data_IF_693645239615
#
_entry.id   IF_693645239615
#
_cell.length_a   1.000
_cell.length_b   1.000
_cell.length_c   1.000
_cell.angle_alpha   90.00
_cell.angle_beta   90.00
_cell.angle_gamma   90.00
#
_symmetry.space_group_name_H-M   'P 1'
#
loop_
_entity.id
_entity.type
_entity.pdbx_description
1 polymer ?
#
# COMPACT_ATOMS: atom_id res chain seq x y z
N UNK A 1 6.16 -25.32 8.46
CA UNK A 1 7.27 -25.49 7.69
C UNK A 1 6.86 -23.86 6.71
N UNK A 2 7.57 -23.41 6.03
CA UNK A 2 7.23 -21.77 5.30
C UNK A 2 7.92 -22.58 4.04
N UNK A 3 7.14 -22.49 2.98
CA UNK A 3 7.76 -22.80 1.84
C UNK A 3 7.08 -22.14 0.15
N UNK A 4 8.31 -21.69 -0.75
CA UNK A 4 7.71 -21.29 -1.65
C UNK A 4 6.12 -21.45 -2.60
N UNK A 5 5.16 -20.71 -2.69
CA UNK A 5 4.30 -20.45 -3.70
C UNK A 5 4.51 -20.89 -4.88
N UNK A 6 4.24 -22.59 -5.40
CA UNK A 6 4.58 -22.70 -6.41
C UNK A 6 2.73 -23.55 -6.68
N UNK A 7 2.31 -23.97 -5.97
CA UNK A 7 1.21 -24.90 -6.34
C UNK A 7 -0.67 -24.06 -6.05
N UNK A 8 -1.70 -24.92 -6.69
CA UNK A 8 -3.25 -24.02 -5.76
C UNK A 8 -3.20 -24.05 -4.75
N UNK A 9 -2.68 -25.51 -3.82
CA UNK A 9 -3.16 -25.32 -2.37
C UNK A 9 -2.27 -24.86 -1.62
N UNK A 10 -0.73 -24.68 -1.89
CA UNK A 10 -0.02 -23.40 -1.34
C UNK A 10 -1.10 -21.30 -1.62
N UNK A 11 -1.37 -20.99 -2.70
CA UNK A 11 -1.64 -20.11 -3.09
C UNK A 11 -3.44 -20.19 -2.01
N UNK A 12 -4.23 -20.94 -2.53
CA UNK A 12 -5.43 -20.76 -1.36
C UNK A 12 -4.90 -20.59 -0.22
N UNK A 13 -3.54 -21.23 0.40
CA UNK A 13 -3.23 -20.93 2.22
C UNK A 13 -3.08 -19.55 2.14
N UNK A 14 -1.98 -19.12 1.31
CA UNK A 14 -1.50 -17.90 0.94
C UNK A 14 -2.74 -16.86 1.10
N UNK A 15 -3.39 -16.86 0.07
CA UNK A 15 -4.58 -15.93 0.24
C UNK A 15 -5.76 -16.20 1.79
N UNK A 16 -6.01 -17.30 2.03
CA UNK A 16 -6.35 -17.22 3.16
C UNK A 16 -5.91 -16.69 4.45
N UNK A 17 -4.87 -16.83 4.14
CA UNK A 17 -4.11 -16.08 5.58
C UNK A 17 -4.39 -14.49 5.63
N UNK A 18 -4.46 -13.69 4.54
CA UNK A 18 -4.23 -12.53 4.39
C UNK A 18 -5.67 -12.43 4.42
N UNK A 19 -7.03 -13.04 4.68
CA UNK A 19 -8.48 -12.79 4.25
C UNK A 19 -8.95 -12.10 5.32
N UNK A 20 -9.37 -10.79 5.07
CA UNK A 20 -10.32 -9.65 6.44
C UNK A 20 -9.51 -8.91 6.89
N UNK A 21 -8.01 -8.87 6.31
CA UNK A 21 -6.80 -8.08 7.09
C UNK A 21 -6.87 -6.71 6.16
N UNK A 22 -6.97 -5.53 6.66
CA UNK A 22 -6.92 -4.52 6.37
C UNK A 22 -6.04 -4.21 5.12
N UNK A 23 -5.75 -4.01 3.82
CA UNK A 23 -4.46 -3.68 3.38
C UNK A 23 -4.04 -4.78 2.63
N UNK A 24 -3.50 -6.12 3.63
CA UNK A 24 -2.72 -7.34 3.14
C UNK A 24 -3.63 -7.92 2.36
N UNK A 25 -5.31 -7.99 2.75
CA UNK A 25 -5.66 -8.89 1.65
C UNK A 25 -6.28 -8.69 0.37
N UNK A 26 -5.79 -7.10 0.44
CA UNK A 26 -6.05 -6.40 -1.23
C UNK A 26 -4.59 -7.00 -1.42
N UNK A 27 -3.35 -6.10 -0.98
CA UNK A 27 -1.84 -6.18 -1.57
C UNK A 27 -1.40 -7.77 -1.84
N UNK A 28 -1.24 -8.33 -0.80
CA UNK A 28 -0.53 -9.72 -1.22
C UNK A 28 -1.39 -10.84 -1.88
N UNK A 29 -2.64 -11.35 -1.83
CA UNK A 29 -2.81 -12.30 -2.91
C UNK A 29 -2.97 -11.57 -4.11
N UNK A 30 -3.18 -10.30 -4.34
CA UNK A 30 -3.12 -9.74 -5.43
C UNK A 30 -1.64 -10.13 -6.31
N UNK A 31 -0.87 -9.24 -5.73
CA UNK A 31 0.70 -9.42 -5.68
C UNK A 31 1.75 -10.95 -6.18
N UNK A 32 0.81 -11.70 -5.32
CA UNK A 32 1.12 -13.46 -5.40
C UNK A 32 0.58 -13.24 -7.19
N UNK A 33 -0.77 -13.25 -7.48
CA UNK A 33 -1.39 -13.44 -8.21
C UNK A 33 -0.78 -12.66 -10.03
N UNK A 34 -0.48 -11.83 -9.39
CA UNK A 34 0.61 -11.39 -10.97
C UNK A 34 1.89 -11.69 -11.05
N UNK A 35 2.81 -11.52 -9.62
CA UNK A 35 4.30 -11.39 -9.98
C UNK A 35 4.72 -12.52 -9.60
N UNK A 36 4.14 -13.55 -8.87
CA UNK A 36 5.02 -14.73 -8.17
C UNK A 36 5.61 -15.19 -8.59
N UNK A 37 5.62 -14.92 -10.38
CA UNK A 37 6.69 -15.82 -11.62
C UNK A 37 7.87 -14.55 -12.18
N UNK A 38 7.31 -13.24 -11.70
CA UNK A 38 8.70 -12.03 -11.69
C UNK A 38 9.50 -11.67 -10.62
N UNK A 39 10.83 -11.47 -10.87
CA UNK A 39 11.95 -11.37 -10.10
C UNK A 39 11.17 -9.06 -9.87
N UNK A 40 11.33 -8.54 -8.52
CA UNK A 40 12.03 -9.46 -7.50
C UNK A 40 10.76 -10.09 -6.34
N UNK A 41 9.97 -10.29 -6.83
CA UNK A 41 9.17 -10.81 -5.45
C UNK A 41 8.88 -12.07 -5.33
N UNK A 42 8.87 -12.46 -4.30
CA UNK A 42 8.99 -13.70 -3.66
C UNK A 42 7.85 -13.79 -2.80
N UNK A 43 6.94 -15.37 -2.71
CA UNK A 43 6.17 -15.73 -2.18
C UNK A 43 5.81 -16.84 -1.61
N UNK A 44 5.93 -16.81 -0.40
CA UNK A 44 5.86 -18.34 0.44
C UNK A 44 4.61 -18.09 1.62
N UNK A 45 4.17 -19.25 1.85
CA UNK A 45 3.29 -19.90 2.62
C UNK A 45 3.52 -20.82 3.84
N UNK A 46 3.43 -20.25 4.78
CA UNK A 46 3.28 -21.92 6.26
C UNK A 46 1.92 -21.94 5.92
N UNK A 47 1.19 -22.97 7.20
CA UNK A 47 -0.02 -23.70 7.65
C UNK A 47 -0.86 -22.18 7.82
N UNK A 48 -0.62 -21.22 8.31
CA UNK A 48 -1.39 -20.22 8.35
C UNK A 48 -0.70 -18.51 8.66
N UNK A 49 0.27 -18.96 7.73
CA UNK A 49 0.98 -17.96 7.08
C UNK A 49 0.94 -17.34 6.00
N UNK A 50 0.70 -16.00 5.20
CA UNK A 50 1.45 -15.86 3.90
C UNK A 50 2.32 -14.51 4.01
N UNK A 51 3.05 -14.72 3.29
CA UNK A 51 4.83 -14.09 3.34
C UNK A 51 5.46 -14.02 2.13
N UNK A 52 5.21 -12.30 1.50
CA UNK A 52 5.58 -11.37 0.55
C UNK A 52 7.01 -11.02 0.62
N UNK A 53 8.22 -10.98 -0.03
CA UNK A 53 9.33 -10.62 -0.36
C UNK A 53 9.51 -9.70 -1.23
N UNK A 54 9.54 -8.39 -1.27
CA UNK A 54 9.48 -7.41 -2.12
C UNK A 54 10.98 -6.42 -1.77
N UNK A 55 12.21 -6.65 -2.11
CA UNK A 55 13.38 -6.39 -2.35
C UNK A 55 13.93 -7.00 -0.70
N UNK A 56 14.55 -5.82 -0.03
CA UNK A 56 14.87 -6.89 1.75
C UNK A 56 13.26 -6.20 2.69
N UNK A 57 12.53 -6.04 1.87
CA UNK A 57 11.28 -5.95 3.58
C UNK A 57 10.30 -7.14 2.74
N UNK A 58 9.82 -7.73 3.76
CA UNK A 58 9.21 -8.71 4.35
C UNK A 58 7.58 -7.97 4.31
N UNK A 59 6.34 -8.50 4.09
CA UNK A 59 5.08 -8.25 4.23
C UNK A 59 4.51 -9.95 4.86
N UNK A 60 3.76 -9.71 6.37
CA UNK A 60 3.44 -10.77 6.49
C UNK A 60 1.82 -10.71 6.99
N UNK A 61 1.25 -11.83 6.69
CA UNK A 61 -0.14 -11.99 7.36
C UNK A 61 -0.54 -13.35 7.94
N UNK A 62 -1.25 -13.58 9.00
CA UNK A 62 -1.52 -14.56 9.70
C UNK A 62 -0.12 -14.92 10.80
N UNK A 63 0.10 -16.20 10.87
CA UNK A 63 0.43 -16.61 12.15
C UNK A 63 2.27 -17.10 11.93
N UNK A 64 3.33 -17.67 12.19
CA UNK A 64 4.44 -18.20 12.37
C UNK A 64 5.16 -18.26 14.02
N UNK A 65 5.28 -19.13 13.72
CA UNK A 65 6.56 -19.57 15.04
C UNK A 65 8.19 -18.17 15.14
N UNK A 66 8.03 -18.26 15.75
CA UNK A 66 9.01 -16.84 16.11
C UNK A 66 10.65 -17.46 15.45
N UNK A 67 10.83 -18.39 16.10
CA UNK A 67 12.47 -18.87 15.51
C UNK A 67 12.39 -18.82 14.53
N UNK A 68 11.15 -20.47 13.68
CA UNK A 68 11.35 -20.21 12.45
C UNK A 68 11.06 -18.92 11.31
N UNK A 69 10.39 -18.29 11.91
CA UNK A 69 10.50 -17.44 11.30
C UNK A 69 11.58 -15.86 11.14
N UNK A 70 12.09 -15.99 11.64
CA UNK A 70 13.73 -15.11 12.16
C UNK A 70 14.57 -15.90 11.85
N UNK A 71 14.81 -16.76 11.41
CA UNK A 71 15.26 -18.05 10.94
C UNK A 71 15.14 -17.66 9.30
N UNK A 72 14.42 -18.12 8.95
CA UNK A 72 13.97 -17.96 7.35
C UNK A 72 14.06 -16.48 7.22
N UNK A 73 13.54 -15.35 7.73
CA UNK A 73 13.77 -14.01 6.99
C UNK A 73 15.39 -13.88 6.91
N UNK A 74 16.02 -14.35 7.63
CA UNK A 74 17.44 -14.13 7.73
C UNK A 74 18.49 -15.01 6.53
N UNK A 75 17.61 -15.83 6.31
CA UNK A 75 17.69 -16.95 5.31
C UNK A 75 17.30 -16.37 4.01
N UNK A 76 16.65 -15.45 3.61
CA UNK A 76 15.98 -14.21 2.66
C UNK A 76 16.87 -13.10 2.67
N UNK A 77 17.50 -12.50 3.04
CA UNK A 77 18.33 -11.43 3.53
C UNK A 77 17.12 -10.61 3.65
N UNK A 78 16.36 -10.91 4.39
CA UNK A 78 15.41 -9.30 4.85
C UNK A 78 16.01 -8.52 5.77
N UNK A 79 15.96 -7.40 5.49
CA UNK A 79 16.64 -5.99 6.73
C UNK A 79 15.10 -5.31 7.25
N UNK A 80 14.11 -5.96 6.90
CA UNK A 80 12.73 -5.55 7.58
C UNK A 80 11.36 -6.53 7.47
N UNK A 81 10.35 -6.71 8.34
CA UNK A 81 9.37 -6.89 8.00
C UNK A 81 8.19 -5.89 8.81
N UNK A 82 7.44 -6.24 8.06
CA UNK A 82 5.49 -5.65 8.41
C UNK A 82 4.76 -6.83 8.67
N UNK A 83 4.02 -6.36 9.84
CA UNK A 83 3.03 -7.56 10.54
C UNK A 83 1.82 -6.65 11.31
N UNK A 84 1.28 -7.61 11.21
CA UNK A 84 -0.14 -7.14 12.66
C UNK A 84 0.54 -8.23 13.85
N UNK A 85 0.78 -7.55 14.89
CA UNK A 85 1.49 -8.32 16.44
C UNK A 85 0.39 -8.73 16.52
N UNK A 86 -0.69 -8.65 16.43
CA UNK A 86 -2.41 -9.17 17.29
C UNK A 86 -2.56 -10.94 16.70
N UNK A 87 -1.77 -10.90 15.32
CA UNK A 87 -2.10 -12.13 14.41
C UNK A 87 -0.93 -12.69 14.31
N UNK A 88 0.69 -12.23 14.18
CA UNK A 88 1.98 -12.80 14.45
C UNK A 88 2.90 -12.23 15.30
N UNK A 89 3.10 -13.19 16.00
CA UNK A 89 4.28 -12.71 17.03
C UNK A 89 5.45 -11.76 16.17
N UNK A 90 6.29 -11.41 16.88
CA UNK A 90 7.83 -10.55 16.39
C UNK A 90 8.45 -12.01 16.35
N UNK A 91 9.40 -12.00 14.99
CA UNK A 91 10.36 -12.68 15.09
C UNK A 91 11.57 -12.62 16.04
N UNK A 92 12.49 -13.44 16.67
CA UNK A 92 12.96 -13.71 17.56
C UNK A 92 14.05 -13.09 17.24
N UNK A 93 14.90 -12.07 18.08
CA UNK A 93 15.67 -11.39 17.58
C UNK A 93 15.93 -10.19 16.82
N UNK A 94 14.33 -9.57 16.40
CA UNK A 94 14.22 -8.82 15.76
C UNK A 94 13.22 -7.62 17.18
N UNK A 95 13.36 -6.01 16.61
CA UNK A 95 12.95 -5.14 17.42
C UNK A 95 11.96 -4.40 16.43
N UNK A 96 11.09 -3.83 17.17
CA UNK A 96 10.25 -2.77 16.94
C UNK A 96 10.66 -1.64 16.16
N UNK A 97 10.81 -0.69 15.16
CA UNK A 97 11.24 0.04 14.36
C UNK A 97 10.13 0.97 14.40
N UNK A 98 9.33 0.93 14.13
CA UNK A 98 7.71 1.66 13.99
C UNK A 98 6.28 0.92 14.04
N UNK A 99 5.22 1.86 14.14
CA UNK A 99 4.26 1.19 14.75
C UNK A 99 3.45 2.15 13.57
N UNK A 100 2.68 1.65 12.32
CA UNK A 100 2.30 1.77 10.98
C UNK A 100 0.88 1.74 11.40
N UNK A 101 0.17 2.79 11.28
CA UNK A 101 -1.34 2.99 11.41
C UNK A 101 -1.95 2.79 9.82
N UNK A 102 -3.26 1.88 10.19
CA UNK A 102 -3.95 1.83 8.98
C UNK A 102 -5.21 2.22 9.06
N UNK A 103 -5.47 3.06 8.03
CA UNK A 103 -6.35 3.81 7.73
C UNK A 103 -8.07 3.53 7.23
N UNK A 104 -8.60 3.81 7.16
CA UNK A 104 -9.98 3.75 6.29
C UNK A 104 -11.44 4.51 6.37
N UNK A 105 -12.54 4.58 5.86
CA UNK A 105 -13.74 5.01 5.68
C UNK A 105 -14.17 5.21 7.21
N UNK A 106 -14.98 5.61 7.85
CA UNK A 106 -15.03 5.38 9.05
C UNK A 106 -16.96 4.73 8.17
N UNK A 107 -17.02 3.64 8.85
CA UNK A 107 -18.26 2.76 8.43
C UNK A 107 -18.48 2.93 6.86
N UNK A 108 -17.98 2.97 6.54
CA UNK A 108 -18.34 3.22 4.59
C UNK A 108 -18.72 4.47 4.51
N UNK A 109 -19.05 5.27 5.09
CA UNK A 109 -19.58 6.84 4.88
C UNK A 109 -18.84 7.37 4.17
N UNK A 110 -18.85 8.57 3.09
CA UNK A 110 -18.06 9.36 2.29
C UNK A 110 -17.79 10.79 3.13
N UNK A 111 -16.59 10.87 3.14
CA UNK A 111 -16.32 12.30 3.86
C UNK A 111 -16.46 13.25 3.62
N UNK A 112 -16.39 14.40 3.87
CA UNK A 112 -16.37 15.82 3.56
C UNK A 112 -15.29 15.97 2.90
N UNK A 113 -15.19 16.71 1.82
CA UNK A 113 -14.14 17.58 1.40
C UNK A 113 -13.58 18.25 2.08
N UNK A 114 -12.15 18.28 2.31
CA UNK A 114 -11.80 19.44 2.87
C UNK A 114 -11.77 20.66 2.01
N UNK A 115 -11.92 21.97 2.73
CA UNK A 115 -11.88 23.26 2.50
C UNK A 115 -10.17 23.16 1.27
N UNK A 116 -10.34 24.08 0.52
CA UNK A 116 -9.22 24.31 -0.31
C UNK A 116 -9.02 25.95 -0.83
N UNK A 117 -7.93 26.58 -0.75
CA UNK A 117 -7.89 27.79 -1.83
C UNK A 117 -8.40 27.27 -3.41
N UNK A 118 -10.01 28.00 -3.45
CA UNK A 118 -11.17 27.48 -4.88
C UNK A 118 -10.52 28.49 -5.92
N UNK A 119 -9.67 29.34 -5.67
CA UNK A 119 -8.95 29.69 -7.33
C UNK A 119 -7.91 28.63 -7.62
N UNK A 120 -7.12 28.26 -6.23
CA UNK A 120 -5.91 27.81 -6.81
C UNK A 120 -6.54 26.53 -7.03
N UNK A 121 -7.61 25.73 -6.68
CA UNK A 121 -7.90 24.33 -7.06
C UNK A 121 -8.84 24.51 -8.72
N UNK A 122 -9.07 26.06 -8.96
CA UNK A 122 -9.49 26.33 -9.97
C UNK A 122 -8.64 25.76 -11.32
N UNK A 123 -7.21 26.10 -10.85
CA UNK A 123 -6.05 26.38 -11.61
C UNK A 123 -5.61 24.81 -12.24
N UNK A 124 -6.06 23.98 -11.64
CA UNK A 124 -5.09 22.39 -11.47
C UNK A 124 -6.56 21.46 -12.21
N UNK A 125 -5.52 21.25 -13.16
CA UNK A 125 -6.56 19.82 -13.77
C UNK A 125 -6.75 18.53 -13.66
N UNK A 126 -7.69 17.90 -13.01
CA UNK A 126 -7.55 16.73 -12.57
C UNK A 126 -8.05 15.82 -13.92
N UNK A 127 -6.69 14.74 -13.67
CA UNK A 127 -6.49 13.63 -14.89
C UNK A 127 -6.96 12.30 -13.76
N UNK A 128 -7.86 11.66 -14.32
CA UNK A 128 -8.42 10.64 -13.70
C UNK A 128 -7.75 9.17 -14.20
N UNK A 129 -7.27 9.34 -15.45
CA UNK A 129 -6.43 7.93 -15.92
C UNK A 129 -4.95 8.71 -16.56
N UNK A 130 -4.18 9.26 -15.51
CA UNK A 130 -2.94 10.05 -16.11
C UNK A 130 -1.67 8.73 -16.47
N UNK A 131 -1.41 9.27 -17.31
CA UNK A 131 -0.59 7.65 -18.21
C UNK A 131 0.83 7.61 -16.66
N UNK A 132 1.03 6.46 -16.74
CA UNK A 132 1.82 5.69 -16.00
C UNK A 132 2.83 6.30 -15.31
N UNK A 133 3.65 6.47 -16.64
CA UNK A 133 5.25 6.98 -16.83
C UNK A 133 4.90 8.27 -15.85
N UNK A 134 3.77 9.57 -16.27
CA UNK A 134 3.69 10.60 -15.59
C UNK A 134 3.64 10.18 -14.00
N UNK A 135 2.79 9.48 -13.48
CA UNK A 135 3.08 8.85 -12.32
C UNK A 135 4.03 8.82 -11.44
N UNK A 136 4.48 8.06 -12.25
CA UNK A 136 5.98 7.68 -12.26
C UNK A 136 7.12 8.10 -11.66
N UNK A 137 6.76 9.18 -12.60
CA UNK A 137 8.04 10.61 -12.99
C UNK A 137 7.74 11.40 -11.67
N UNK A 138 6.53 11.55 -11.13
CA UNK A 138 6.25 12.53 -10.14
C UNK A 138 6.39 12.16 -8.57
N UNK A 139 6.58 10.51 -8.77
CA UNK A 139 7.02 9.83 -7.99
C UNK A 139 8.40 9.75 -7.34
N UNK A 140 9.02 9.19 -8.08
CA UNK A 140 10.47 9.03 -8.21
C UNK A 140 11.53 10.08 -9.56
N UNK A 141 11.32 11.33 -9.11
CA UNK A 141 11.92 12.28 -10.04
C UNK A 141 13.14 12.03 -10.41
N UNK A 142 14.25 11.14 -9.34
CA UNK A 142 15.66 11.47 -9.75
C UNK A 142 16.37 10.07 -9.04
N UNK A 143 14.85 8.91 -9.30
CA UNK A 143 15.28 7.35 -8.87
C UNK A 143 15.32 7.18 -10.27
N UNK A 144 15.70 6.87 -11.22
CA UNK A 144 15.38 5.98 -12.50
C UNK A 144 15.13 4.53 -12.34
N UNK A 145 15.88 3.95 -11.61
CA UNK A 145 15.23 2.40 -11.40
C UNK A 145 13.88 2.28 -10.91
N UNK A 146 13.97 2.66 -9.44
CA UNK A 146 12.42 3.11 -9.20
C UNK A 146 11.33 3.44 -9.98
N UNK A 147 11.78 4.30 -10.53
CA UNK A 147 10.57 4.85 -11.56
C UNK A 147 10.13 4.15 -12.51
N UNK A 148 11.09 3.22 -12.83
CA UNK A 148 11.29 2.00 -14.21
C UNK A 148 10.53 0.60 -13.39
N UNK A 149 10.42 0.76 -12.51
CA UNK A 149 10.13 -0.77 -11.56
C UNK A 149 8.74 -0.50 -11.04
N UNK A 150 8.26 0.85 -10.88
CA UNK A 150 6.86 1.23 -10.35
C UNK A 150 6.24 1.57 -11.79
N UNK A 151 6.72 1.94 -12.83
CA UNK A 151 5.69 1.88 -13.89
C UNK A 151 5.33 0.46 -14.21
N UNK A 152 6.80 -0.25 -14.45
CA UNK A 152 6.06 -1.76 -14.85
C UNK A 152 5.03 -2.72 -14.21
N UNK A 153 5.37 -2.06 -12.90
CA UNK A 153 4.32 -2.63 -11.42
C UNK A 153 2.94 -2.29 -12.24
N UNK A 154 2.50 -0.41 -12.44
CA UNK A 154 1.59 0.05 -12.35
C UNK A 154 1.21 -0.51 -13.59
N UNK A 155 1.86 -0.46 -14.81
CA UNK A 155 1.22 -0.95 -15.81
C UNK A 155 0.50 -2.30 -16.19
N UNK A 156 1.10 -3.32 -15.01
CA UNK A 156 0.20 -4.92 -15.23
C UNK A 156 -0.71 -4.79 -14.18
N UNK A 157 -0.65 -3.96 -13.38
CA UNK A 157 -2.20 -4.01 -12.19
C UNK A 157 -3.26 -3.48 -13.76
N UNK A 158 -2.36 -1.98 -13.96
CA UNK A 158 -3.53 -1.27 -14.29
C UNK A 158 -3.72 -1.92 -15.72
N UNK A 159 -3.65 -3.09 -16.57
CA UNK A 159 -4.01 -3.92 -17.52
C UNK A 159 -5.29 -4.79 -17.20
N UNK A 160 -4.91 -5.15 -15.94
CA UNK A 160 -5.58 -6.00 -15.29
C UNK A 160 -6.80 -5.18 -14.68
N UNK A 161 -6.91 -4.15 -14.56
CA UNK A 161 -8.33 -3.39 -13.83
C UNK A 161 -7.81 -3.36 -12.31
N UNK A 162 -6.67 -3.85 -11.89
CA UNK A 162 -6.11 -3.57 -10.34
C UNK A 162 -5.39 -2.48 -9.57
N UNK A 163 -5.62 -1.67 -10.67
CA UNK A 163 -4.47 -0.34 -10.06
C UNK A 163 -5.89 1.21 -10.66
N UNK A 164 -5.64 2.20 -9.92
CA UNK A 164 -6.11 3.16 -10.76
C UNK A 164 -5.44 4.25 -10.27
N UNK A 165 -4.56 5.34 -10.43
CA UNK A 165 -3.92 6.76 -10.28
C UNK A 165 -4.28 8.30 -11.02
N UNK A 166 -4.53 8.83 -9.99
CA UNK A 166 -4.87 10.20 -10.36
C UNK A 166 -3.80 11.43 -10.43
N UNK A 167 -4.09 12.12 -11.07
CA UNK A 167 -2.98 13.23 -10.92
C UNK A 167 -4.06 14.04 -10.93
N UNK A 168 -3.27 15.19 -10.14
CA UNK A 168 -3.49 17.00 -10.50
C UNK A 168 -2.47 17.68 -11.25
N UNK A 169 -2.94 18.50 -12.25
CA UNK A 169 -1.84 19.20 -13.44
C UNK A 169 -1.83 20.44 -13.38
N UNK A 170 -1.08 21.15 -13.44
CA UNK A 170 -0.95 22.65 -13.54
C UNK A 170 -0.16 23.08 -14.61
N UNK A 171 -0.68 23.39 -15.99
CA UNK A 171 -0.02 23.47 -17.37
C UNK A 171 0.63 21.75 -17.54
N UNK A 172 1.45 21.59 -17.88
CA UNK A 172 2.19 20.41 -18.01
C UNK A 172 2.80 19.26 -17.49
N UNK A 173 2.81 20.18 -15.85
CA UNK A 173 3.59 19.36 -14.68
C UNK A 173 2.37 18.91 -13.91
N UNK A 174 2.90 17.40 -13.21
CA UNK A 174 1.93 17.03 -12.52
C UNK A 174 2.37 17.57 -11.28
N UNK A 175 1.76 18.08 -10.48
CA UNK A 175 1.66 18.74 -8.79
C UNK A 175 1.02 18.18 -8.01
N UNK A 176 0.38 17.30 -7.83
CA UNK A 176 -0.40 15.92 -6.99
C UNK A 176 -0.44 15.04 -7.37
N UNK A 177 -0.50 13.88 -7.11
CA UNK A 177 -0.65 12.39 -7.25
C UNK A 177 -1.82 11.93 -5.93
N UNK A 178 -2.28 10.60 -6.22
CA UNK A 178 -3.02 9.52 -5.55
C UNK A 178 -3.22 8.52 -6.26
N UNK A 179 -3.49 7.44 -5.36
CA UNK A 179 -3.69 6.40 -6.26
C UNK A 179 -4.48 5.03 -5.49
N UNK A 180 -4.78 3.92 -6.23
CA UNK A 180 -5.03 2.74 -5.39
C UNK A 180 -4.52 1.84 -6.11
N UNK A 181 -3.38 1.20 -5.47
CA UNK A 181 -2.26 0.37 -6.56
C UNK A 181 -2.91 -1.33 -6.08
N UNK A 182 -4.07 -1.52 -5.22
CA UNK A 182 -4.40 -2.91 -5.22
C UNK A 182 -6.02 -3.03 -4.68
N UNK A 183 -6.51 -3.42 -6.20
CA UNK A 183 -7.94 -3.35 -5.91
C UNK A 183 -8.31 -4.81 -6.19
N UNK A 184 -8.51 -5.44 -5.37
CA UNK A 184 -8.58 -7.15 -4.64
C UNK A 184 -9.33 -7.33 -3.59
N UNK A 185 -10.05 -8.23 -3.31
CA UNK A 185 -10.75 -8.49 -2.50
C UNK A 185 -12.13 -7.68 -1.74
N UNK A 186 -12.46 -6.05 -2.65
CA UNK A 186 -13.54 -5.41 -2.13
C UNK A 186 -12.84 -4.99 -1.73
N UNK A 187 -11.55 -4.57 -1.13
CA UNK A 187 -10.43 -3.42 -0.81
C UNK A 187 -9.89 -2.16 -1.68
N UNK A 188 -9.78 -1.47 -1.59
CA UNK A 188 -8.76 -0.71 -2.60
C UNK A 188 -7.69 -0.29 -1.72
N UNK A 189 -6.38 -0.60 -2.10
CA UNK A 189 -4.89 -0.43 -1.15
C UNK A 189 -4.62 1.11 -2.23
N UNK A 190 -4.92 1.78 -1.04
CA UNK A 190 -4.56 3.78 -1.59
C UNK A 190 -2.90 3.73 -0.78
N UNK A 191 -2.05 4.61 -1.64
CA UNK A 191 -0.92 4.91 -1.49
C UNK A 191 -0.12 6.12 -2.26
N UNK A 192 1.30 6.46 -2.47
CA UNK A 192 1.94 7.30 -3.25
C UNK A 192 1.33 8.43 -2.64
N UNK A 193 0.90 9.36 -2.01
CA UNK A 193 -0.18 10.47 -2.19
C UNK A 193 1.49 11.19 -1.94
N UNK A 194 1.12 12.55 -3.19
CA UNK A 194 2.36 12.99 -3.11
C UNK A 194 2.00 14.61 -3.70
N UNK A 195 2.29 15.12 -3.09
CA UNK A 195 2.01 17.13 -3.51
C UNK A 195 3.59 17.80 -3.71
N UNK A 196 3.43 18.22 -4.66
CA UNK A 196 4.70 19.57 -5.11
C UNK A 196 4.70 20.37 -3.99
N UNK A 197 6.64 20.50 -3.41
CA UNK A 197 6.67 21.45 -2.11
C UNK A 197 6.10 22.64 -2.11
N UNK A 198 5.71 23.63 -3.44
CA UNK A 198 5.18 24.63 -3.52
C UNK A 198 3.67 24.84 -3.58
N UNK A 199 3.05 23.53 -3.55
CA UNK A 199 1.33 23.55 -3.18
C UNK A 199 1.00 23.08 -1.75
N UNK A 200 2.08 21.96 -0.96
CA UNK A 200 2.00 22.00 0.30
C UNK A 200 1.48 22.65 1.58
N UNK A 201 0.21 22.28 2.18
CA UNK A 201 -0.34 22.94 3.03
C UNK A 201 -0.83 23.64 2.77
N UNK A 202 -1.90 23.60 1.36
CA UNK A 202 -2.60 23.66 0.84
C UNK A 202 -3.88 23.42 0.85
N UNK A 203 -4.16 22.19 1.68
CA UNK A 203 -5.17 21.58 1.42
C UNK A 203 -5.64 20.14 0.42
N UNK A 204 -5.12 20.76 -1.22
CA UNK A 204 -4.58 19.96 -2.09
C UNK A 204 -4.58 18.42 -2.15
N UNK A 205 -3.31 18.19 -1.33
CA UNK A 205 -3.46 16.67 -1.11
C UNK A 205 -4.71 15.71 -0.60
N UNK A 206 -4.41 16.51 0.80
CA UNK A 206 -6.24 15.94 1.14
C UNK A 206 -7.50 15.60 0.24
N UNK A 207 -7.73 17.11 -0.26
CA UNK A 207 -8.71 17.01 -0.88
C UNK A 207 -8.86 15.94 -1.92
N UNK A 208 -7.53 15.63 -2.64
CA UNK A 208 -7.27 14.81 -3.51
C UNK A 208 -7.51 13.24 -3.21
N UNK A 209 -7.28 13.19 -1.88
CA UNK A 209 -7.08 11.85 -1.60
C UNK A 209 -8.68 11.32 -1.41
N UNK A 210 -9.46 12.62 -0.25
CA UNK A 210 -10.89 12.14 0.10
C UNK A 210 -11.61 11.85 -1.01
N UNK A 211 -11.71 12.47 -2.18
CA UNK A 211 -11.91 12.34 -3.09
C UNK A 211 -12.14 11.15 -4.15
N UNK A 212 -10.91 10.88 -4.13
CA UNK A 212 -10.21 9.35 -4.19
C UNK A 212 -10.88 8.59 -3.79
N UNK A 213 -11.23 8.50 -2.27
CA UNK A 213 -11.54 7.45 -1.36
C UNK A 213 -12.93 7.35 -1.52
N UNK A 214 -13.60 8.25 -1.37
CA UNK A 214 -15.42 8.92 -1.72
C UNK A 214 -15.48 7.65 -2.85
N UNK A 215 -14.69 8.45 -3.96
CA UNK A 215 -14.91 7.50 -5.43
C UNK A 215 -14.46 6.08 -5.40
N UNK A 216 -13.71 5.32 -4.87
CA UNK A 216 -13.87 3.60 -4.86
C UNK A 216 -14.41 3.81 -3.78
N UNK A 217 -14.99 4.33 -2.98
CA UNK A 217 -16.54 3.94 -1.42
C UNK A 217 -17.67 3.67 -2.46
N UNK A 218 -18.20 4.50 -3.47
CA UNK A 218 -19.22 4.69 -4.67
C UNK A 218 -19.02 3.52 -5.08
N UNK A 219 -18.19 3.19 -5.96
CA UNK A 219 -17.76 2.02 -6.81
C UNK A 219 -17.54 0.18 -5.93
N UNK A 220 -18.12 0.40 -4.32
CA UNK A 220 -18.50 -0.64 -3.59
C UNK A 220 -16.82 -0.89 -3.30
N UNK A 221 -16.17 0.00 -3.45
CA UNK A 221 -14.41 -0.84 -2.38
C UNK A 221 -14.48 -0.05 -1.50
N UNK A 222 -13.79 -0.65 -0.76
CA UNK A 222 -13.29 -0.02 0.85
C UNK A 222 -11.66 0.16 0.63
N UNK A 223 -11.87 2.26 0.38
CA UNK A 223 -10.60 2.20 0.65
C UNK A 223 -9.72 2.00 2.33
N UNK A 224 -8.68 1.47 2.30
CA UNK A 224 -7.68 1.17 2.71
C UNK A 224 -5.93 1.49 3.01
N UNK A 225 -5.36 2.40 3.81
CA UNK A 225 -3.97 2.66 3.51
C UNK A 225 -3.36 2.64 4.79
N UNK A 226 -2.17 2.88 4.63
CA UNK A 226 -0.81 2.69 5.71
C UNK A 226 -0.60 3.86 5.81
N UNK A 227 0.03 4.32 6.92
CA UNK A 227 0.95 5.76 7.35
C UNK A 227 1.51 5.27 8.17
N UNK A 228 2.87 5.98 8.37
CA UNK A 228 3.70 6.23 9.15
C UNK A 228 3.17 7.38 10.66
N UNK A 229 3.76 7.13 11.71
CA UNK A 229 3.52 7.78 12.50
C UNK A 229 3.45 9.69 12.60
N UNK A 230 3.95 9.96 11.68
CA UNK A 230 3.96 11.62 11.34
C UNK A 230 3.11 11.85 10.78
N UNK A 231 2.41 11.24 9.89
CA UNK A 231 1.17 11.19 9.06
C UNK A 231 -0.29 11.09 10.00
N UNK A 232 0.06 10.50 11.03
CA UNK A 232 -1.57 10.02 11.41
C UNK A 232 -2.62 11.06 11.45
N UNK A 233 -1.93 12.24 12.39
CA UNK A 233 -2.50 13.39 12.79
C UNK A 233 -3.14 14.20 11.67
N UNK A 234 -2.69 14.00 10.23
CA UNK A 234 -3.19 14.52 9.04
C UNK A 234 -4.25 13.84 8.55
N UNK A 235 -3.69 12.40 8.71
CA UNK A 235 -5.22 11.21 8.08
C UNK A 235 -6.37 11.81 8.85
N UNK A 236 -6.52 11.77 10.53
CA UNK A 236 -7.45 11.94 11.52
C UNK A 236 -8.10 12.96 11.47
N UNK A 237 -7.43 14.39 10.99
CA UNK A 237 -7.98 15.60 10.58
C UNK A 237 -8.89 15.47 9.35
N UNK A 238 -8.41 15.05 8.23
CA UNK A 238 -9.00 14.66 6.88
C UNK A 238 -10.92 13.45 7.61
N UNK A 239 -10.58 13.34 8.46
CA UNK A 239 -12.28 12.64 9.17
C UNK A 239 -11.75 10.37 9.03
N UNK A 240 -10.53 10.64 8.55
CA UNK A 240 -10.31 8.92 8.32
C UNK A 240 -10.51 8.33 9.54
N UNK A 241 -10.80 6.68 9.79
CA UNK A 241 -10.75 6.23 10.92
C UNK A 241 -9.36 4.88 10.70
N UNK A 242 -8.95 4.99 12.32
CA UNK A 242 -8.30 4.26 11.99
C UNK A 242 -8.50 3.02 12.55
N UNK A 243 -8.57 2.23 11.78
CA UNK A 243 -8.84 0.47 11.59
C UNK A 243 -8.18 -0.39 12.52
N UNK A 244 -6.53 -0.32 12.22
CA UNK A 244 -5.94 -1.05 13.43
C UNK A 244 -4.01 -0.94 13.20
N UNK A 245 -3.55 -1.68 13.51
CA UNK A 245 -1.67 -1.03 13.04
C UNK A 245 -1.15 -2.22 12.73
N UNK A 246 -0.02 -2.00 12.61
CA UNK A 246 0.81 -2.77 11.73
C UNK A 246 1.87 -2.62 12.22
N UNK A 247 3.06 -3.13 12.37
CA UNK A 247 4.63 -2.92 13.18
C UNK A 247 5.27 -3.31 12.34
N UNK A 248 6.48 -2.48 12.07
CA UNK A 248 7.69 -2.69 11.24
C UNK A 248 8.50 -3.48 12.21
N UNK A 249 9.47 -4.04 12.10
CA UNK A 249 10.33 -4.85 12.90
C UNK A 249 11.59 -4.97 11.53
N UNK A 250 12.79 -4.72 12.96
CA UNK A 250 14.39 -5.02 11.91
C UNK A 250 15.08 -5.73 13.25
N UNK A 251 16.21 -6.32 12.33
CA UNK A 251 16.82 -7.13 12.84
C UNK A 251 17.79 -6.56 14.02
N UNK A 252 18.04 -6.79 15.08
CA UNK A 252 19.20 -6.72 15.96
C UNK A 252 20.31 -6.78 15.76
N UNK A 253 21.12 -5.60 15.82
CA UNK A 253 22.33 -5.75 15.17
C UNK A 253 23.31 -6.35 15.88
#
# INVERSE_FOLDING_TARGET
MIAQVKDAKRRTRFANACRGLPVLDALLPLDCALFRKSQPWRFYAGPTLALELSGSTAWLAGHANPAELAGFLSFCGCESAILDETACPPPDGWHKAETLTVFGLPQGRPLPLPAVDEALWAQLTLCREAPAARVAQALYPVDPARQADFYSELCTKRSRGRAVAWTLEQGSAVVCTVGAYALCNGQAYMACGQTAEPLRGKGIGGRLIVEMANTLAAEGLRPVFLCAPERVRFYTRLGFAKLTEYARYVPEK
#
